data_IF_078092817971
#
_entry.id   IF_078092817971
#
_cell.length_a   1.000
_cell.length_b   1.000
_cell.length_c   1.000
_cell.angle_alpha   90.00
_cell.angle_beta   90.00
_cell.angle_gamma   90.00
#
_symmetry.space_group_name_H-M   'P 1'
#
loop_
_entity.id
_entity.type
_entity.pdbx_description
1 polymer ?
#
# COMPACT_ATOMS: atom_id res chain seq x y z
N UNK A 1 -9.46 -10.96 -52.45
CA UNK A 1 -8.12 -10.15 -52.28
C UNK A 1 -8.06 -8.96 -51.18
N UNK A 2 -9.05 -8.15 -51.78
CA UNK A 2 -8.81 -7.38 -50.33
C UNK A 2 -10.03 -7.58 -48.73
N UNK A 3 -10.64 -8.47 -49.26
CA UNK A 3 -11.64 -8.70 -47.71
C UNK A 3 -10.47 -9.42 -47.17
N UNK A 4 -9.46 -10.39 -47.43
CA UNK A 4 -8.81 -10.86 -46.83
C UNK A 4 -7.65 -10.42 -46.06
N UNK A 5 -7.05 -9.47 -46.68
CA UNK A 5 -6.44 -8.37 -46.63
C UNK A 5 -6.61 -7.48 -44.85
N UNK A 6 -8.30 -7.08 -45.29
CA UNK A 6 -8.82 -6.37 -43.97
C UNK A 6 -8.73 -7.41 -42.93
N UNK A 7 -9.79 -8.29 -42.97
CA UNK A 7 -9.59 -9.97 -42.10
C UNK A 7 -8.32 -9.32 -41.20
N UNK A 8 -7.27 -9.79 -42.46
CA UNK A 8 -5.71 -9.90 -41.90
C UNK A 8 -5.17 -8.80 -41.25
N UNK A 9 -5.59 -7.95 -41.54
CA UNK A 9 -5.11 -6.46 -40.50
C UNK A 9 -5.71 -5.86 -39.09
N UNK A 10 -7.28 -6.05 -39.17
CA UNK A 10 -7.98 -6.15 -38.11
C UNK A 10 -7.78 -7.41 -36.97
N UNK A 11 -6.87 -8.55 -37.52
CA UNK A 11 -6.92 -9.78 -36.65
C UNK A 11 -5.76 -9.23 -35.77
N UNK A 12 -4.79 -8.41 -36.53
CA UNK A 12 -3.55 -7.84 -36.21
C UNK A 12 -3.54 -6.93 -35.20
N UNK A 13 -3.94 -5.45 -35.63
CA UNK A 13 -4.63 -4.96 -34.48
C UNK A 13 -5.35 -5.25 -33.38
N UNK A 14 -6.05 -6.50 -33.32
CA UNK A 14 -6.99 -6.94 -32.27
C UNK A 14 -5.59 -7.88 -31.62
N UNK A 15 -4.35 -8.06 -31.99
CA UNK A 15 -3.44 -8.90 -31.20
C UNK A 15 -1.99 -7.49 -30.76
N UNK A 16 -2.38 -6.76 -31.57
CA UNK A 16 -1.21 -5.15 -31.38
C UNK A 16 -2.27 -4.99 -30.01
N UNK A 17 -3.30 -4.89 -29.44
CA UNK A 17 -4.14 -4.39 -28.55
C UNK A 17 -4.11 -5.12 -27.45
N UNK A 18 -4.23 -6.28 -27.96
CA UNK A 18 -3.89 -6.87 -26.27
C UNK A 18 -2.55 -7.50 -26.21
N UNK A 19 -1.46 -7.13 -26.52
CA UNK A 19 -0.06 -6.55 -25.87
C UNK A 19 -0.03 -5.94 -24.67
N UNK A 20 0.26 -6.64 -23.35
CA UNK A 20 0.93 -6.06 -22.31
C UNK A 20 2.17 -4.76 -22.83
N UNK A 21 1.75 -3.72 -22.79
CA UNK A 21 2.87 -2.21 -23.07
C UNK A 21 4.08 -2.40 -21.37
N UNK A 22 5.01 -2.19 -21.78
CA UNK A 22 6.03 -1.63 -20.54
C UNK A 22 5.40 -0.45 -19.96
N UNK A 23 5.48 0.04 -18.93
CA UNK A 23 5.60 1.17 -18.50
C UNK A 23 6.42 1.72 -17.75
N UNK A 24 7.16 2.69 -17.87
CA UNK A 24 8.17 3.09 -17.64
C UNK A 24 8.06 3.82 -16.21
N UNK A 25 8.73 3.98 -15.30
CA UNK A 25 8.61 4.68 -14.12
C UNK A 25 9.90 4.90 -13.61
N UNK A 26 9.96 6.19 -12.80
CA UNK A 26 11.27 6.19 -12.16
C UNK A 26 11.99 5.96 -11.48
N UNK A 27 11.65 4.68 -11.45
CA UNK A 27 13.08 3.27 -10.53
C UNK A 27 12.84 2.03 -11.96
N UNK A 28 12.22 2.37 -12.48
CA UNK A 28 12.97 1.32 -14.31
C UNK A 28 11.74 1.06 -15.08
N UNK A 29 11.67 -0.11 -15.78
CA UNK A 29 10.40 -0.12 -16.56
C UNK A 29 9.91 -1.39 -15.89
N UNK A 30 8.38 -1.66 -16.07
CA UNK A 30 7.73 -2.74 -15.53
C UNK A 30 6.58 -3.17 -16.62
N UNK A 31 6.33 -4.34 -16.41
CA UNK A 31 5.95 -5.09 -17.85
C UNK A 31 4.23 -5.60 -16.76
N UNK A 32 3.40 -5.39 -16.80
CA UNK A 32 2.23 -6.01 -16.24
C UNK A 32 1.23 -7.05 -17.62
N UNK A 33 0.04 -7.22 -17.26
CA UNK A 33 -0.71 -8.05 -17.30
C UNK A 33 -1.74 -7.87 -18.18
N UNK A 34 -2.64 -7.87 -19.64
CA UNK A 34 -3.51 -7.65 -19.65
C UNK A 34 -4.82 -8.27 -19.51
N UNK A 35 -5.61 -7.94 -18.98
CA UNK A 35 -6.94 -8.65 -18.04
C UNK A 35 -8.17 -8.11 -18.61
N UNK A 36 -9.08 -8.69 -19.12
CA UNK A 36 -10.71 -8.33 -19.20
C UNK A 36 -11.30 -8.75 -18.25
N UNK A 37 -12.28 -8.08 -17.71
CA UNK A 37 -13.62 -8.61 -16.91
C UNK A 37 -15.32 -8.00 -17.57
N UNK A 38 -15.75 -8.23 -17.66
CA UNK A 38 -17.12 -8.19 -17.68
C UNK A 38 -17.19 -6.80 -18.91
N UNK A 39 -16.58 -6.50 -20.12
CA UNK A 39 -16.37 -5.95 -20.81
C UNK A 39 -15.15 -5.37 -20.61
N UNK A 40 -14.64 -4.83 -19.81
CA UNK A 40 -13.78 -4.01 -19.33
C UNK A 40 -12.42 -4.59 -19.63
N UNK A 41 -11.60 -3.83 -20.28
CA UNK A 41 -10.22 -4.56 -20.10
C UNK A 41 -9.29 -3.50 -19.57
N UNK A 42 -7.85 -3.58 -18.86
CA UNK A 42 -7.37 -2.81 -18.48
C UNK A 42 -5.80 -3.95 -18.22
N UNK A 43 -5.20 -3.09 -17.95
CA UNK A 43 -3.37 -3.24 -17.60
C UNK A 43 -3.40 -3.60 -16.62
N UNK A 44 -2.98 -4.52 -15.53
CA UNK A 44 -2.85 -5.15 -14.08
C UNK A 44 -1.33 -5.26 -13.89
N UNK A 45 -1.12 -4.26 -13.11
CA UNK A 45 0.45 -4.50 -12.67
C UNK A 45 0.55 -4.76 -11.06
N UNK A 46 0.83 -5.56 -10.57
CA UNK A 46 0.70 -6.62 -8.96
C UNK A 46 2.01 -6.00 -8.47
N UNK A 47 3.15 -6.50 -8.77
CA UNK A 47 4.06 -6.03 -7.82
C UNK A 47 4.82 -5.28 -7.91
N UNK A 48 5.00 -4.10 -8.76
CA UNK A 48 5.58 -2.99 -8.62
C UNK A 48 6.52 -2.27 -7.43
N UNK A 49 7.71 -2.34 -6.87
CA UNK A 49 8.40 -2.42 -5.74
C UNK A 49 8.76 -0.96 -5.80
N UNK A 50 8.28 0.07 -4.80
CA UNK A 50 8.36 0.99 -4.25
C UNK A 50 9.07 1.03 -3.16
N UNK A 51 9.56 0.62 -2.68
CA UNK A 51 10.30 0.41 -1.86
C UNK A 51 11.19 -0.64 -1.24
N UNK A 52 12.85 -0.34 -0.96
CA UNK A 52 14.04 -1.41 -0.11
C UNK A 52 13.02 -2.49 0.93
N UNK A 53 13.24 -3.56 0.89
CA UNK A 53 12.76 -4.80 1.44
C UNK A 53 12.98 -4.22 3.11
N UNK A 54 11.99 -4.18 4.08
CA UNK A 54 12.29 -4.06 5.82
C UNK A 54 12.69 -5.03 6.44
N UNK A 55 13.68 -5.26 5.56
CA UNK A 55 14.67 -6.60 6.56
C UNK A 55 16.03 -6.66 7.32
N UNK A 56 16.30 -7.36 8.06
CA UNK A 56 17.87 -7.12 8.66
C UNK A 56 17.80 -5.86 9.05
N UNK A 57 18.85 -5.16 8.95
CA UNK A 57 19.00 -3.44 9.19
C UNK A 57 17.77 -2.50 9.01
N UNK A 58 17.12 -3.00 8.07
CA UNK A 58 15.87 -1.81 7.42
C UNK A 58 14.44 -2.71 8.24
N UNK A 59 14.56 -4.07 9.19
CA UNK A 59 13.39 -3.80 9.49
C UNK A 59 12.41 -2.98 10.24
N UNK A 60 13.35 -1.78 11.72
CA UNK A 60 12.43 -1.19 12.20
C UNK A 60 12.74 0.28 11.70
N UNK A 61 13.12 0.68 10.18
CA UNK A 61 13.31 2.09 10.05
C UNK A 61 12.49 2.09 8.96
N UNK A 62 12.41 3.83 8.74
CA UNK A 62 11.98 4.62 7.86
C UNK A 62 12.07 3.50 6.34
N UNK A 63 10.80 3.22 5.79
CA UNK A 63 11.44 3.06 4.47
C UNK A 63 11.41 3.84 3.51
N UNK A 64 12.61 2.73 3.06
CA UNK A 64 13.99 3.66 1.87
C UNK A 64 13.21 3.20 0.69
N UNK A 65 12.87 4.21 -0.43
CA UNK A 65 13.17 4.15 -1.76
C UNK A 65 13.73 3.25 -2.77
N UNK A 66 12.78 2.15 -3.41
CA UNK A 66 13.80 1.25 -4.26
C UNK A 66 14.76 2.28 -4.76
N UNK A 67 15.73 1.49 -5.07
CA UNK A 67 16.69 1.82 -5.95
C UNK A 67 16.45 1.50 -7.27
N UNK A 68 16.69 2.51 -8.27
CA UNK A 68 16.46 1.87 -9.72
C UNK A 68 16.94 0.39 -9.87
N UNK A 69 16.31 0.12 -10.88
CA UNK A 69 16.68 -1.32 -11.85
C UNK A 69 16.73 -1.32 -13.55
N UNK A 70 17.65 -2.00 -13.64
CA UNK A 70 17.84 -2.24 -15.07
C UNK A 70 16.92 -3.18 -16.10
N UNK A 71 16.48 -2.79 -16.90
CA UNK A 71 15.78 -3.53 -17.95
C UNK A 71 14.03 -3.66 -17.47
N UNK A 72 13.46 -4.47 -18.09
CA UNK A 72 12.21 -4.55 -17.69
C UNK A 72 11.99 -5.40 -16.57
N UNK A 73 11.17 -5.14 -15.42
CA UNK A 73 10.66 -5.53 -14.74
C UNK A 73 9.63 -6.50 -14.60
N UNK A 74 9.32 -7.80 -14.75
CA UNK A 74 8.03 -8.72 -14.88
C UNK A 74 7.23 -8.46 -13.33
N UNK A 75 6.61 -8.20 -13.43
CA UNK A 75 5.13 -7.59 -12.57
C UNK A 75 4.01 -8.33 -12.11
N UNK A 76 3.75 -9.25 -13.00
CA UNK A 76 3.07 -10.38 -13.18
C UNK A 76 3.08 -11.34 -12.35
N UNK A 77 1.77 -11.45 -11.72
CA UNK A 77 1.53 -12.48 -10.39
C UNK A 77 2.57 -12.59 -9.03
N UNK A 78 2.79 -11.37 -8.75
CA UNK A 78 2.86 -11.26 -7.22
C UNK A 78 2.08 -10.14 -6.52
N UNK A 79 1.49 -10.63 -5.59
CA UNK A 79 0.09 -9.79 -5.30
C UNK A 79 0.39 -8.02 -5.40
N UNK A 80 -0.45 -7.78 -6.40
CA UNK A 80 -1.59 -6.11 -6.23
C UNK A 80 -1.27 -5.06 -7.05
N UNK A 81 -2.10 -4.50 -7.32
CA UNK A 81 -2.57 -3.90 -8.75
C UNK A 81 -3.07 -2.86 -9.06
N UNK A 82 -2.04 -2.50 -10.03
CA UNK A 82 -2.52 -0.91 -10.37
C UNK A 82 -3.26 -1.05 -12.11
N UNK A 83 -4.57 -0.73 -12.57
CA UNK A 83 -4.79 -0.83 -14.00
C UNK A 83 -4.87 0.53 -14.64
N UNK A 84 -4.36 -0.13 -15.57
CA UNK A 84 -3.83 1.18 -16.77
C UNK A 84 -5.37 0.76 -17.82
N UNK A 85 -5.73 2.07 -18.01
CA UNK A 85 -6.60 2.29 -19.16
C UNK A 85 -5.93 2.73 -19.70
N UNK A 86 -5.97 2.56 -21.51
CA UNK A 86 -5.10 3.42 -22.44
C UNK A 86 -6.53 4.70 -22.68
N UNK A 87 -6.44 6.13 -22.18
CA UNK A 87 -7.05 7.40 -22.14
C UNK A 87 -6.32 8.21 -22.11
N UNK A 88 -6.39 9.02 -23.12
CA UNK A 88 -5.87 10.34 -23.87
C UNK A 88 -6.02 11.41 -22.48
N UNK A 89 -6.89 11.27 -21.48
CA UNK A 89 -6.89 11.94 -20.22
C UNK A 89 -6.51 11.30 -19.30
N UNK A 90 -5.73 12.05 -18.23
CA UNK A 90 -5.85 11.98 -16.99
C UNK A 90 -6.58 11.31 -16.37
N UNK A 91 -7.16 10.49 -15.61
CA UNK A 91 -8.05 10.08 -14.93
C UNK A 91 -8.10 10.57 -13.81
N UNK A 92 -8.98 10.16 -12.62
CA UNK A 92 -8.65 10.35 -11.02
C UNK A 92 -7.91 8.90 -10.33
N UNK A 93 -7.57 9.02 -9.99
CA UNK A 93 -6.44 7.99 -8.82
C UNK A 93 -7.44 7.31 -7.29
N UNK A 94 -8.01 6.39 -7.65
CA UNK A 94 -8.18 5.73 -6.07
C UNK A 94 -7.01 4.90 -5.64
N UNK A 95 -6.77 5.44 -4.31
CA UNK A 95 -5.62 4.81 -3.56
C UNK A 95 -6.49 4.21 -2.86
N UNK A 96 -6.55 3.10 -2.79
CA UNK A 96 -6.84 1.88 -1.72
C UNK A 96 -5.86 1.08 -0.64
N UNK A 97 -6.12 1.71 0.79
CA UNK A 97 -5.70 0.66 1.57
C UNK A 97 -6.58 0.03 2.51
N UNK A 98 -5.49 -1.34 2.44
CA UNK A 98 -6.78 -2.22 3.32
C UNK A 98 -6.84 -2.38 4.63
N UNK A 99 -7.78 -2.92 4.74
CA UNK A 99 -7.90 -3.35 6.18
C UNK A 99 -7.33 -4.41 6.93
N UNK A 100 -8.28 -4.99 8.13
CA UNK A 100 -7.27 -6.15 8.92
C UNK A 100 -6.42 -5.79 10.15
N UNK A 101 -7.00 -4.62 11.00
CA UNK A 101 -7.03 -4.13 12.19
C UNK A 101 -5.46 -4.14 12.65
N UNK A 102 -4.17 -3.14 11.65
CA UNK A 102 -2.96 -2.90 11.43
C UNK A 102 -2.34 -4.07 11.87
N UNK A 103 -3.14 -5.43 11.42
CA UNK A 103 -2.13 -7.31 12.01
C UNK A 103 -1.95 -8.09 11.18
N UNK A 104 -3.22 -8.23 10.41
CA UNK A 104 -3.76 -8.87 8.77
C UNK A 104 -3.72 -8.23 7.74
N UNK A 105 -3.46 -8.61 6.75
CA UNK A 105 -4.29 -8.04 5.75
C UNK A 105 -3.42 -7.98 4.15
N UNK A 106 -4.05 -7.25 3.36
CA UNK A 106 -2.85 -7.09 2.31
C UNK A 106 -3.62 -6.58 0.80
N UNK A 107 -2.90 -6.42 -0.29
CA UNK A 107 -3.86 -5.65 -1.18
C UNK A 107 -4.31 -6.92 -2.38
N UNK A 108 -4.04 -7.83 -2.22
CA UNK A 108 -4.46 -9.54 -2.48
C UNK A 108 -5.97 -9.75 -1.76
N UNK A 109 -6.25 -9.25 -1.23
CA UNK A 109 -8.09 -9.12 -0.93
C UNK A 109 -9.04 -8.92 -1.91
N UNK A 110 -8.56 -8.46 -2.96
CA UNK A 110 -9.10 -7.13 -3.81
C UNK A 110 -9.09 -7.87 -5.40
N UNK A 111 -9.72 -8.75 -5.60
CA UNK A 111 -9.54 -9.21 -6.74
C UNK A 111 -9.53 -8.37 -8.33
N UNK A 112 -8.76 -8.98 -9.23
CA UNK A 112 -8.74 -7.93 -10.51
C UNK A 112 -9.99 -7.84 -11.41
N UNK A 113 -10.70 -8.73 -11.30
CA UNK A 113 -12.24 -8.33 -11.57
C UNK A 113 -13.34 -8.03 -11.05
N UNK A 114 -13.28 -7.66 -9.95
CA UNK A 114 -13.92 -6.64 -9.00
C UNK A 114 -13.12 -5.21 -8.93
N UNK A 115 -12.13 -5.32 -9.01
CA UNK A 115 -11.37 -3.69 -9.11
C UNK A 115 -11.88 -3.37 -10.90
N UNK A 116 -11.76 -4.03 -12.18
CA UNK A 116 -11.72 -3.86 -13.85
C UNK A 116 -13.76 -3.50 -13.43
N UNK A 117 -14.13 -4.25 -13.07
CA UNK A 117 -15.81 -4.23 -13.25
C UNK A 117 -16.74 -3.20 -12.43
N UNK A 118 -15.94 -2.81 -11.48
CA UNK A 118 -17.01 -1.47 -10.08
C UNK A 118 -15.42 0.00 -10.35
N UNK A 119 -14.69 -0.41 -10.56
CA UNK A 119 -13.70 1.15 -10.45
C UNK A 119 -13.34 1.44 -11.74
N UNK A 120 -12.48 0.20 -12.62
CA UNK A 120 -11.55 0.96 -13.91
C UNK A 120 -12.71 1.06 -15.10
N UNK A 121 -14.00 0.28 -14.60
CA UNK A 121 -15.29 0.60 -16.10
C UNK A 121 -15.87 1.80 -15.58
N UNK A 122 -15.94 2.47 -14.53
CA UNK A 122 -16.54 3.92 -14.35
C UNK A 122 -14.64 5.33 -14.48
N UNK A 123 -14.27 4.95 -15.75
CA UNK A 123 -12.77 5.81 -15.85
C UNK A 123 -12.03 6.46 -14.43
N UNK A 124 -11.86 5.25 -13.93
CA UNK A 124 -11.06 5.78 -12.45
C UNK A 124 -9.75 4.73 -12.42
N UNK A 125 -8.35 4.78 -12.34
CA UNK A 125 -7.61 4.89 -12.15
C UNK A 125 -7.28 3.64 -10.75
N UNK A 126 -6.81 2.70 -10.49
CA UNK A 126 -7.26 2.13 -9.05
C UNK A 126 -5.94 1.33 -8.59
N UNK A 127 -5.15 1.86 -7.60
CA UNK A 127 -3.64 1.43 -7.09
C UNK A 127 -3.89 1.29 -5.67
N UNK A 128 -3.43 0.01 -5.06
CA UNK A 128 -3.05 0.00 -3.53
C UNK A 128 -2.08 -0.19 -3.32
N UNK A 129 -1.24 -0.22 -1.98
CA UNK A 129 0.41 -0.85 -1.37
C UNK A 129 0.18 -1.78 -0.26
N UNK A 130 0.81 -2.31 0.38
CA UNK A 130 0.99 -3.41 1.02
C UNK A 130 1.72 -2.44 1.98
N UNK A 131 1.83 -2.48 3.55
CA UNK A 131 2.43 -1.67 4.52
C UNK A 131 2.52 -2.81 5.61
N UNK A 132 3.74 -2.77 6.11
CA UNK A 132 4.19 -3.03 7.68
C UNK A 132 3.29 -3.69 8.25
N UNK A 133 2.88 -4.74 9.21
CA UNK A 133 2.14 -5.18 9.93
C UNK A 133 2.66 -5.22 11.58
N UNK A 134 1.28 -5.46 12.33
CA UNK A 134 1.90 -5.53 13.51
C UNK A 134 2.67 -4.79 14.49
N UNK A 135 4.04 -5.76 15.32
CA UNK A 135 4.94 -4.80 15.71
C UNK A 135 5.77 -4.64 14.86
N UNK A 136 6.38 -5.12 13.49
CA UNK A 136 6.94 -4.41 12.75
C UNK A 136 6.38 -3.10 12.16
N UNK A 137 5.28 -3.04 11.82
CA UNK A 137 4.56 -1.64 11.13
C UNK A 137 4.38 -0.37 12.52
N UNK A 138 4.17 -0.92 13.41
CA UNK A 138 3.62 0.11 14.60
C UNK A 138 4.71 -0.03 16.03
N UNK A 139 5.89 -0.35 16.14
CA UNK A 139 6.75 -0.57 17.47
C UNK A 139 7.20 1.19 17.41
N UNK A 140 6.81 1.43 18.62
CA UNK A 140 7.42 2.54 18.91
C UNK A 140 8.23 2.89 20.20
N UNK A 141 9.06 3.33 20.46
CA UNK A 141 9.96 3.45 21.50
C UNK A 141 10.01 4.97 22.08
N UNK A 142 10.26 5.70 23.29
CA UNK A 142 10.21 6.79 23.26
C UNK A 142 11.77 7.49 22.76
N UNK A 143 12.31 6.53 22.00
CA UNK A 143 13.57 6.89 21.73
C UNK A 143 13.51 7.31 20.43
N UNK A 144 14.22 8.26 19.32
CA UNK A 144 14.30 8.24 18.39
C UNK A 144 14.68 7.52 17.34
N UNK A 145 15.61 5.96 17.92
CA UNK A 145 15.77 4.78 16.81
C UNK A 145 14.79 3.88 16.62
N UNK A 146 13.33 3.96 17.29
CA UNK A 146 12.19 3.38 16.92
C UNK A 146 11.04 4.21 16.70
N UNK A 147 10.68 5.50 16.11
CA UNK A 147 9.66 6.02 15.99
C UNK A 147 8.21 6.17 15.76
N UNK A 148 8.05 5.05 15.57
CA UNK A 148 6.62 4.44 15.25
C UNK A 148 6.27 4.87 14.24
N UNK A 149 4.42 4.03 13.78
CA UNK A 149 4.13 4.73 12.73
C UNK A 149 5.02 4.52 11.61
N UNK A 150 5.61 3.11 11.16
CA UNK A 150 6.58 2.66 9.87
C UNK A 150 5.49 2.67 8.87
N UNK A 151 4.36 1.38 9.45
CA UNK A 151 3.72 1.32 8.27
C UNK A 151 2.26 2.47 7.82
N UNK A 152 2.30 3.80 8.74
CA UNK A 152 2.08 4.82 7.81
C UNK A 152 2.78 5.59 6.78
N UNK A 153 4.26 4.97 7.20
CA UNK A 153 5.24 5.89 6.08
C UNK A 153 5.16 4.78 4.69
N UNK A 154 5.18 3.79 5.17
CA UNK A 154 5.42 2.84 4.30
C UNK A 154 4.13 3.30 3.37
N UNK A 155 3.06 3.09 3.35
CA UNK A 155 1.65 3.84 2.61
C UNK A 155 2.09 5.20 1.78
N UNK A 156 2.96 6.49 2.73
CA UNK A 156 2.93 7.38 2.22
C UNK A 156 4.30 7.61 1.20
N UNK A 157 5.09 6.26 1.31
CA UNK A 157 6.21 6.33 0.44
C UNK A 157 5.68 5.92 -1.21
N UNK A 158 4.70 4.63 -0.84
CA UNK A 158 4.04 4.31 -1.70
C UNK A 158 3.27 5.46 -2.76
N UNK A 159 2.52 6.12 -1.72
CA UNK A 159 1.75 7.57 -2.29
C UNK A 159 2.66 8.56 -3.32
N UNK A 160 3.68 8.61 -2.53
CA UNK A 160 4.31 9.68 -3.15
C UNK A 160 5.28 8.69 -4.55
N UNK A 161 5.79 7.64 -4.20
CA UNK A 161 5.91 6.43 -5.54
C UNK A 161 5.11 7.16 -6.67
N UNK A 162 3.82 6.64 -6.73
CA UNK A 162 2.48 7.07 -7.52
C UNK A 162 2.22 8.62 -8.03
N UNK A 163 2.75 9.34 -6.86
CA UNK A 163 2.32 10.85 -7.59
C UNK A 163 3.65 10.99 -8.64
N UNK A 164 5.00 10.17 -8.07
CA UNK A 164 5.75 10.67 -9.39
C UNK A 164 5.89 10.15 -10.70
N UNK A 165 4.97 9.08 -10.74
CA UNK A 165 4.89 8.26 -11.81
C UNK A 165 3.53 8.73 -12.60
N UNK A 166 2.97 9.82 -11.69
CA UNK A 166 1.15 10.40 -12.17
C UNK A 166 0.40 9.92 -13.89
N UNK A 167 2.36 10.77 -14.84
CA UNK A 167 2.38 10.88 -15.88
C UNK A 167 2.34 9.67 -16.59
N UNK A 168 2.66 8.43 -16.42
CA UNK A 168 3.14 7.66 -17.25
C UNK A 168 2.07 6.46 -16.65
N UNK A 169 1.35 6.54 -15.30
CA UNK A 169 0.07 6.20 -14.94
C UNK A 169 -0.85 6.41 -15.12
N UNK A 170 -1.12 7.29 -16.20
CA UNK A 170 -2.45 7.68 -16.92
C UNK A 170 -3.84 8.69 -15.72
N UNK A 171 -3.26 9.24 -14.86
CA UNK A 171 -3.84 9.98 -13.88
C UNK A 171 -3.58 11.09 -13.56
N UNK A 172 -4.45 11.46 -12.80
CA UNK A 172 -4.52 13.53 -12.40
C UNK A 172 -3.82 13.26 -11.36
N UNK A 173 -2.58 13.62 -11.07
CA UNK A 173 -1.61 13.73 -9.58
C UNK A 173 -2.24 14.60 -9.07
N UNK A 174 -3.49 15.86 -9.14
CA UNK A 174 -4.46 17.03 -8.64
C UNK A 174 -5.45 16.07 -7.49
N UNK A 175 -6.17 14.75 -8.46
CA UNK A 175 -7.31 14.16 -8.28
C UNK A 175 -7.24 12.82 -7.51
N UNK A 176 -6.20 12.94 -6.64
CA UNK A 176 -6.31 11.56 -5.76
C UNK A 176 -7.38 11.66 -4.62
N UNK A 177 -7.58 10.07 -4.75
CA UNK A 177 -8.70 9.95 -3.96
C UNK A 177 -7.70 8.73 -2.85
N UNK A 178 -7.70 9.06 -1.59
CA UNK A 178 -7.32 8.27 -1.05
C UNK A 178 -8.80 7.36 0.19
N UNK A 179 -8.56 6.04 -0.01
CA UNK A 179 -9.20 5.34 0.31
C UNK A 179 -9.46 4.34 1.47
N UNK A 180 -9.73 3.37 2.45
CA UNK A 180 -9.82 2.28 3.30
C UNK A 180 -11.18 1.65 3.66
N UNK A 181 -10.67 0.61 4.17
CA UNK A 181 -11.51 0.02 5.01
C UNK A 181 -11.22 -0.39 6.47
N UNK A 182 -11.80 -0.32 7.92
CA UNK A 182 -11.56 -0.34 8.41
C UNK A 182 -9.72 0.00 9.43
N UNK A 183 -8.78 -0.59 9.52
CA UNK A 183 -7.70 0.07 9.72
C UNK A 183 -7.20 0.73 8.74
N UNK A 184 -7.54 0.31 7.03
CA UNK A 184 -7.37 0.95 6.15
C UNK A 184 -7.80 2.55 6.49
N UNK A 185 -9.54 2.66 6.85
CA UNK A 185 -10.17 3.32 6.63
C UNK A 185 -9.87 4.42 7.35
N UNK A 186 -9.17 3.86 8.65
CA UNK A 186 -8.39 4.87 9.85
C UNK A 186 -7.37 5.28 9.17
N UNK A 187 -6.39 4.97 8.47
CA UNK A 187 -5.19 5.15 7.89
C UNK A 187 -5.53 6.77 6.38
N UNK A 188 -6.73 5.89 5.92
CA UNK A 188 -7.16 6.90 5.04
C UNK A 188 -7.60 8.33 5.87
N UNK A 189 -8.46 8.39 6.94
CA UNK A 189 -8.76 9.72 7.56
C UNK A 189 -7.30 10.23 7.99
N UNK A 190 -6.67 9.63 8.57
CA UNK A 190 -5.34 10.26 9.28
C UNK A 190 -4.45 11.05 7.73
N UNK A 191 -4.43 10.29 6.80
CA UNK A 191 -3.78 10.81 5.83
C UNK A 191 -4.76 12.24 5.02
N UNK A 192 -6.17 11.87 5.30
CA UNK A 192 -7.00 13.08 4.68
C UNK A 192 -6.69 14.58 5.71
N UNK A 193 -6.08 14.23 6.70
CA UNK A 193 -5.93 15.25 8.00
C UNK A 193 -4.79 15.66 8.43
N UNK A 194 -3.45 14.89 7.60
CA UNK A 194 -2.13 15.14 7.79
C UNK A 194 -1.64 16.31 7.04
N UNK A 195 -1.18 17.43 8.10
CA UNK A 195 -0.37 18.52 7.55
C UNK A 195 0.62 18.17 6.15
N UNK A 196 1.35 17.07 6.69
CA UNK A 196 2.01 16.72 5.58
C UNK A 196 1.96 16.41 4.23
N UNK A 197 0.56 16.10 4.00
CA UNK A 197 -0.29 16.08 2.78
C UNK A 197 -1.12 16.48 2.15
N UNK A 198 -1.27 17.70 2.95
CA UNK A 198 -1.86 19.04 2.48
C UNK A 198 -1.55 19.13 1.08
N UNK A 199 -2.55 19.66 0.02
CA UNK A 199 -2.34 19.60 -1.04
C UNK A 199 -1.98 18.43 -2.04
N UNK A 200 -1.87 17.02 -1.72
CA UNK A 200 -0.99 16.12 -2.14
C UNK A 200 -2.34 15.22 -2.48
N UNK A 201 -3.47 14.91 -1.38
CA UNK A 201 -4.22 14.56 -1.69
C UNK A 201 -5.61 15.30 -1.85
N UNK A 202 -6.65 14.69 -2.56
CA UNK A 202 -7.72 15.83 -3.09
C UNK A 202 -9.19 15.09 -2.33
N UNK A 203 -9.04 14.07 -2.16
CA UNK A 203 -10.63 13.89 -0.59
C UNK A 203 -10.24 12.07 -0.38
N UNK A 204 -10.67 12.01 0.72
CA UNK A 204 -10.45 10.56 1.60
C UNK A 204 -11.72 10.15 1.46
N UNK A 205 -11.90 9.08 1.67
CA UNK A 205 -12.91 7.85 1.16
C UNK A 205 -12.62 6.96 2.81
N UNK A 206 -14.06 7.51 3.79
CA UNK A 206 -13.11 6.43 5.10
C UNK A 206 -14.71 4.97 5.20
N UNK A 207 -13.98 3.88 4.99
CA UNK A 207 -15.32 2.75 5.58
C UNK A 207 -14.73 1.97 6.37
N UNK A 208 -16.34 1.91 7.66
CA UNK A 208 -15.97 1.66 8.91
C UNK A 208 -14.40 2.28 9.55
N UNK A 209 -14.20 3.19 9.47
CA UNK A 209 -12.51 3.74 10.21
C UNK A 209 -12.53 4.87 9.92
N UNK A 210 -11.53 6.07 11.29
CA UNK A 210 -11.16 6.86 10.98
C UNK A 210 -10.28 7.67 11.87
N UNK A 211 -9.87 8.62 11.66
CA UNK A 211 -8.88 9.12 12.33
C UNK A 211 -8.77 9.55 13.96
N UNK A 212 -9.89 9.51 14.31
CA UNK A 212 -10.12 10.12 15.53
C UNK A 212 -11.04 8.73 16.55
N UNK A 213 -10.97 7.61 15.96
CA UNK A 213 -11.87 6.69 16.57
C UNK A 213 -10.70 6.01 17.23
N UNK A 214 -10.91 5.06 18.25
CA UNK A 214 -10.83 4.67 19.31
C UNK A 214 -9.39 3.55 19.16
N UNK A 215 -9.80 2.60 18.04
CA UNK A 215 -8.64 2.19 17.43
C UNK A 215 -7.38 2.53 17.13
N UNK A 216 -7.87 3.81 16.68
CA UNK A 216 -6.58 4.74 16.20
C UNK A 216 -5.60 4.87 16.10
N UNK A 217 -5.33 4.93 18.05
CA UNK A 217 -4.00 5.73 18.26
C UNK A 217 -3.75 5.07 19.55
N UNK A 218 -2.77 4.80 19.86
CA UNK A 218 -2.24 4.16 20.75
C UNK A 218 -1.32 5.07 21.84
N UNK A 219 -1.75 5.33 22.99
CA UNK A 219 -1.15 6.32 23.75
C UNK A 219 -0.31 5.47 24.76
N UNK A 220 0.51 6.31 25.59
CA UNK A 220 1.68 5.59 26.79
C UNK A 220 0.41 5.30 27.87
N UNK A 221 -0.89 5.39 28.17
CA UNK A 221 -1.42 4.67 28.78
C UNK A 221 -2.22 3.80 28.25
N UNK A 222 -2.78 3.67 26.97
CA UNK A 222 -3.23 2.49 26.08
C UNK A 222 -2.19 1.20 25.77
N UNK A 223 -1.05 1.84 25.78
CA UNK A 223 -0.22 0.81 25.43
C UNK A 223 0.03 -0.31 25.91
N UNK A 224 -0.44 -0.35 27.25
CA UNK A 224 0.03 -1.91 27.99
C UNK A 224 -0.89 -2.23 28.00
N UNK A 225 -2.29 -2.20 27.87
CA UNK A 225 -3.39 -3.45 27.03
C UNK A 225 -3.10 -3.69 25.71
N UNK A 226 -2.64 -2.88 24.77
CA UNK A 226 -2.70 -2.97 22.91
C UNK A 226 -1.27 -4.15 23.49
N UNK A 227 -0.57 -4.10 24.81
CA UNK A 227 0.42 -4.98 24.58
C UNK A 227 0.10 -6.22 25.06
N UNK A 228 -0.90 -5.99 26.01
CA UNK A 228 -1.22 -7.68 26.46
C UNK A 228 -2.19 -8.23 25.24
N UNK A 229 -3.00 -7.81 24.48
CA UNK A 229 -3.56 -7.78 23.47
C UNK A 229 -2.95 -8.93 22.21
N UNK A 230 -1.80 -7.52 21.99
CA UNK A 230 -0.78 -7.97 21.03
C UNK A 230 -0.05 -9.38 21.50
N UNK A 231 -0.13 -9.37 22.94
CA UNK A 231 0.67 -10.91 23.82
C UNK A 231 -0.16 -12.08 22.98
N UNK A 232 -1.60 -12.01 23.63
CA UNK A 232 -2.64 -12.97 23.09
C UNK A 232 -1.92 -13.40 21.45
N UNK A 233 -1.91 -12.46 20.59
CA UNK A 233 -1.72 -12.94 19.33
C UNK A 233 -0.63 -13.19 18.72
N UNK A 234 0.64 -12.93 19.69
CA UNK A 234 1.82 -12.95 19.55
C UNK A 234 2.26 -14.99 19.88
N UNK A 235 1.26 -14.81 21.01
CA UNK A 235 1.27 -16.02 21.82
C UNK A 235 0.93 -17.41 21.05
N UNK A 236 0.03 -16.95 20.01
CA UNK A 236 -1.00 -17.70 19.13
C UNK A 236 -0.02 -18.24 17.65
N UNK A 237 1.05 -16.97 17.04
CA UNK A 237 1.72 -16.99 15.90
C UNK A 237 3.67 -17.29 16.34
N UNK A 238 4.07 -16.98 17.45
CA UNK A 238 5.35 -16.24 16.75
C UNK A 238 6.39 -16.85 18.21
N UNK A 239 5.73 -17.70 18.71
CA UNK A 239 6.44 -18.68 20.57
C UNK A 239 8.07 -18.60 20.10
N UNK A 240 9.17 -19.00 18.93
CA UNK A 240 10.14 -19.05 19.29
C UNK A 240 10.96 -17.92 18.85
N UNK A 241 10.66 -16.36 18.70
CA UNK A 241 11.43 -15.26 18.27
C UNK A 241 11.10 -14.61 19.54
N UNK A 242 10.20 -14.66 20.44
CA UNK A 242 10.19 -13.90 22.22
C UNK A 242 10.97 -14.37 22.95
N UNK A 243 11.71 -15.46 22.32
CA UNK A 243 12.69 -15.93 23.74
C UNK A 243 14.13 -15.44 23.61
N UNK A 244 14.12 -15.08 22.15
CA UNK A 244 15.43 -14.31 22.06
C UNK A 244 15.69 -12.61 22.31
N UNK A 245 13.83 -11.97 22.60
CA UNK A 245 13.63 -10.56 22.78
C UNK A 245 13.73 -10.79 24.36
N UNK A 246 13.07 -11.54 24.93
CA UNK A 246 12.57 -11.42 26.28
C UNK A 246 14.01 -11.47 27.31
N UNK A 247 15.33 -11.83 26.85
CA UNK A 247 16.87 -11.76 27.12
C UNK A 247 17.55 -10.48 26.87
N UNK A 248 16.98 -9.83 26.01
CA UNK A 248 17.20 -8.49 25.94
C UNK A 248 16.55 -6.98 27.05
N UNK A 249 14.97 -7.53 26.98
CA UNK A 249 14.61 -6.63 27.73
C UNK A 249 14.30 -6.66 29.17
N UNK A 250 15.18 -7.41 29.52
CA UNK A 250 15.42 -7.48 31.11
C UNK A 250 16.70 -6.49 32.02
N UNK A 251 16.12 -5.62 31.80
CA UNK A 251 16.82 -4.24 32.82
C UNK A 251 15.88 -3.32 32.89
N UNK A 252 14.22 -3.68 33.80
CA UNK A 252 14.32 -2.56 34.86
C UNK A 252 14.19 -3.19 36.10
N UNK A 253 14.82 -2.77 37.07
CA UNK A 253 14.15 -2.98 38.34
C UNK A 253 13.27 -2.84 38.77
N UNK A 254 12.04 -3.50 39.40
CA UNK A 254 10.74 -3.68 39.90
C UNK A 254 10.52 -2.45 40.73
N UNK A 255 11.40 -1.58 41.16
CA UNK A 255 11.20 -0.58 42.45
C UNK A 255 10.91 0.98 41.53
N UNK A 256 11.09 1.18 40.27
CA UNK A 256 10.52 2.99 40.25
C UNK A 256 9.40 3.29 39.67
N UNK A 257 8.49 3.07 40.52
CA UNK A 257 7.12 3.63 40.20
C UNK A 257 6.51 4.30 41.56
N UNK A 258 7.23 5.12 42.02
CA UNK A 258 7.14 6.29 42.88
C UNK A 258 7.69 7.63 43.09
N UNK A 259 8.00 8.04 41.89
CA UNK A 259 8.14 9.53 41.73
C UNK A 259 8.17 9.60 40.46
N UNK A 260 7.35 10.18 40.05
CA UNK A 260 7.53 11.11 38.97
C UNK A 260 5.29 11.94 38.50
N UNK A 261 5.04 12.03 39.62
CA UNK A 261 3.77 12.71 39.32
C UNK A 261 4.23 14.42 40.07
N UNK A 262 5.15 15.18 39.43
CA UNK A 262 5.51 16.84 39.53
C UNK A 262 5.57 16.69 38.47
#
# INVERSE_FOLDING_TARGET
MLGLILLVIGLIEAQLLNQAIPLETTKGTVLGEVVESSGTWGQVFESIPFAKPPSGELRFELPEPRDPWKGVLDVRNQSACYHYLRFSEKLPLLFWIHGGGFRVGGKYYYENSGILRNVASKRIVFASADYRMGFEGFVATRSNDMPGNLALEDVALALKFLRENADSMGFDVNNIIVAGESAGGTMAGIFGVSPRLKGEIHAAMLFSGFASGPLAISTDETAPKTCYDNKATVDYFFTPILDKFRCQMSFMPENTTTEMVK
#
